data_IF_664423759862
#
_entry.id   IF_664423759862
#
_cell.length_a   1.000
_cell.length_b   1.000
_cell.length_c   1.000
_cell.angle_alpha   90.00
_cell.angle_beta   90.00
_cell.angle_gamma   90.00
#
_symmetry.space_group_name_H-M   'P 1'
#
loop_
_entity.id
_entity.type
_entity.pdbx_description
1 polymer ?
#
# COMPACT_ATOMS: atom_id res chain seq x y z
N UNK A 1 6.12 2.12 -68.31
CA UNK A 1 5.91 3.25 -67.89
C UNK A 1 5.30 3.58 -66.10
N UNK A 2 5.93 3.75 -65.30
CA UNK A 2 6.10 3.45 -63.83
C UNK A 2 5.01 4.30 -63.41
N UNK A 3 4.32 4.18 -62.14
CA UNK A 3 3.93 4.77 -60.65
C UNK A 3 3.23 3.64 -60.06
N UNK A 4 3.32 3.11 -59.07
CA UNK A 4 4.06 3.55 -57.89
C UNK A 4 3.43 4.13 -56.84
N UNK A 5 2.72 3.64 -55.97
CA UNK A 5 2.68 3.94 -54.31
C UNK A 5 2.58 3.16 -52.97
N UNK A 6 3.17 2.96 -52.37
CA UNK A 6 3.20 1.58 -51.22
C UNK A 6 2.70 2.78 -50.05
N UNK A 7 2.05 1.56 -48.97
CA UNK A 7 1.96 1.97 -47.68
C UNK A 7 3.19 2.31 -46.82
N UNK A 8 3.01 2.71 -45.55
CA UNK A 8 3.93 2.84 -44.55
C UNK A 8 3.47 2.05 -43.01
N UNK A 9 4.22 1.38 -42.56
CA UNK A 9 4.39 0.54 -41.44
C UNK A 9 5.07 2.00 -40.45
N UNK A 10 4.78 1.76 -39.14
CA UNK A 10 5.28 3.16 -38.26
C UNK A 10 6.16 1.75 -37.55
N UNK A 11 7.63 2.45 -37.10
CA UNK A 11 8.52 2.16 -36.84
C UNK A 11 8.75 2.10 -36.01
N UNK A 12 9.68 1.67 -35.27
CA UNK A 12 10.12 1.51 -33.72
C UNK A 12 11.77 2.29 -33.64
N UNK A 13 11.56 2.68 -32.04
CA UNK A 13 12.66 3.54 -31.83
C UNK A 13 13.18 4.82 -31.33
N UNK A 14 13.58 5.10 -30.23
CA UNK A 14 14.49 6.45 -29.70
C UNK A 14 14.26 8.04 -29.12
N UNK A 15 13.61 8.19 -27.99
CA UNK A 15 14.35 9.45 -27.65
C UNK A 15 13.92 9.61 -26.03
N UNK A 16 14.82 8.81 -25.36
CA UNK A 16 14.74 8.71 -23.36
C UNK A 16 15.89 8.50 -22.97
N UNK A 17 16.88 9.19 -23.72
CA UNK A 17 17.88 8.97 -22.90
C UNK A 17 18.92 10.58 -23.32
N UNK A 18 18.28 11.30 -22.90
CA UNK A 18 19.25 13.21 -23.20
C UNK A 18 18.25 13.79 -21.91
N UNK A 19 19.09 13.27 -20.51
CA UNK A 19 18.58 14.66 -19.38
C UNK A 19 19.33 13.78 -18.37
N UNK A 20 20.65 13.74 -18.38
CA UNK A 20 21.67 12.94 -17.40
C UNK A 20 22.83 14.27 -18.11
N UNK A 21 22.92 15.07 -16.59
CA UNK A 21 23.90 16.22 -16.90
C UNK A 21 23.20 17.54 -16.64
N UNK A 22 23.05 18.01 -16.14
CA UNK A 22 23.06 19.68 -15.29
C UNK A 22 23.21 20.10 -14.06
N UNK A 23 23.94 20.15 -13.49
CA UNK A 23 24.32 20.78 -12.11
C UNK A 23 23.30 21.98 -11.73
N UNK A 24 22.55 21.71 -10.73
CA UNK A 24 21.60 22.42 -10.48
C UNK A 24 22.27 22.94 -9.34
N UNK A 25 23.28 24.35 -9.63
CA UNK A 25 23.76 25.20 -8.57
C UNK A 25 22.10 26.08 -8.08
N UNK A 26 21.59 25.57 -7.15
CA UNK A 26 19.98 26.58 -6.93
C UNK A 26 20.76 27.17 -5.84
N UNK A 27 20.38 28.51 -5.90
CA UNK A 27 20.49 29.89 -5.12
C UNK A 27 19.61 29.04 -3.94
N UNK A 28 19.92 29.70 -2.55
CA UNK A 28 19.29 28.71 -1.67
C UNK A 28 18.73 29.94 -0.68
N UNK A 29 17.64 30.98 -1.59
CA UNK A 29 16.50 31.86 -1.00
C UNK A 29 15.27 31.42 -1.34
N UNK A 30 14.78 30.35 -1.31
CA UNK A 30 13.42 30.87 -1.15
C UNK A 30 12.33 29.78 -0.19
N UNK A 31 11.35 31.11 0.30
CA UNK A 31 10.39 30.66 0.64
C UNK A 31 9.73 29.36 1.42
N UNK A 32 9.50 29.81 3.06
CA UNK A 32 7.98 28.85 3.76
C UNK A 32 6.79 28.67 3.19
N UNK A 33 6.90 28.36 1.95
CA UNK A 33 5.47 28.34 1.21
C UNK A 33 5.57 26.60 0.28
N UNK A 34 6.72 26.45 0.30
CA UNK A 34 7.13 24.71 -0.31
C UNK A 34 6.57 23.96 0.40
N UNK A 35 7.25 24.06 1.69
CA UNK A 35 7.25 22.80 2.36
C UNK A 35 6.45 21.85 2.69
N UNK A 36 6.47 20.73 2.78
CA UNK A 36 5.32 19.55 2.82
C UNK A 36 4.66 19.38 3.92
N UNK A 37 5.51 19.48 5.09
CA UNK A 37 4.32 19.26 6.32
C UNK A 37 5.20 20.26 7.68
N UNK A 38 4.45 20.73 8.69
CA UNK A 38 5.27 21.66 9.66
C UNK A 38 6.30 20.87 10.56
N UNK A 39 7.46 21.39 11.06
CA UNK A 39 8.84 20.91 11.42
C UNK A 39 8.80 21.61 12.68
N UNK A 40 9.15 20.69 13.52
CA UNK A 40 9.64 21.39 14.79
C UNK A 40 11.32 20.66 15.13
N UNK A 41 12.57 21.74 15.47
CA UNK A 41 13.80 21.57 15.75
C UNK A 41 14.14 21.48 17.02
N UNK A 42 15.17 21.22 17.45
CA UNK A 42 16.28 21.62 19.20
C UNK A 42 14.77 21.64 20.12
N UNK A 43 15.25 22.93 20.65
CA UNK A 43 14.47 23.78 21.99
C UNK A 43 13.33 23.19 21.58
N UNK A 44 12.79 23.92 20.37
CA UNK A 44 10.98 24.34 20.45
C UNK A 44 10.72 22.71 19.82
N UNK A 45 11.06 22.13 19.99
CA UNK A 45 10.53 20.80 19.95
C UNK A 45 10.05 20.50 21.12
N UNK A 46 11.01 20.30 22.57
CA UNK A 46 10.25 19.37 23.74
C UNK A 46 9.32 20.84 24.10
N UNK A 47 9.45 21.73 23.82
CA UNK A 47 8.25 22.76 24.36
C UNK A 47 7.44 22.78 23.44
N UNK A 48 6.77 22.69 22.51
CA UNK A 48 5.76 22.32 21.43
C UNK A 48 5.42 20.68 22.00
N UNK A 49 6.21 20.23 22.26
CA UNK A 49 5.58 19.14 22.62
C UNK A 49 5.11 18.97 23.98
N UNK A 50 5.02 19.40 24.92
CA UNK A 50 4.51 19.80 26.12
C UNK A 50 3.58 20.75 26.17
N UNK A 51 3.15 21.88 25.54
CA UNK A 51 2.50 22.52 24.79
C UNK A 51 1.14 21.77 24.21
N UNK A 52 1.48 20.59 23.78
CA UNK A 52 0.31 19.80 22.36
C UNK A 52 0.29 20.57 21.32
N UNK A 53 0.98 21.27 21.24
CA UNK A 53 1.35 21.90 19.68
C UNK A 53 1.51 20.82 18.60
N UNK A 54 1.87 19.61 18.96
CA UNK A 54 2.49 18.16 18.15
C UNK A 54 1.18 17.07 18.10
N UNK A 55 0.00 16.92 19.00
CA UNK A 55 -1.31 16.68 18.77
C UNK A 55 -1.65 16.22 17.35
N UNK A 56 -2.05 14.27 16.53
CA UNK A 56 -2.61 14.41 15.63
C UNK A 56 -3.85 15.44 15.31
N UNK A 57 -4.08 15.60 14.25
CA UNK A 57 -5.50 16.75 13.44
C UNK A 57 -6.16 15.41 13.08
N UNK A 58 -7.24 15.65 12.92
CA UNK A 58 -8.67 15.14 12.27
C UNK A 58 -7.89 14.72 10.57
N UNK A 59 -7.28 13.25 10.18
CA UNK A 59 -6.86 12.89 9.16
C UNK A 59 -7.10 12.71 7.80
N UNK A 60 -6.73 13.66 7.10
CA UNK A 60 -7.09 14.37 5.64
C UNK A 60 -6.37 13.32 4.72
N UNK A 61 -6.02 13.46 3.34
CA UNK A 61 -6.06 12.46 2.26
C UNK A 61 -4.07 12.03 3.02
N UNK A 62 -4.45 10.72 1.94
CA UNK A 62 -3.44 9.73 2.51
C UNK A 62 -1.81 10.18 2.27
N UNK A 63 -0.79 9.68 3.05
CA UNK A 63 0.70 10.69 2.59
C UNK A 63 1.77 9.62 3.34
N UNK A 64 2.74 9.39 2.77
CA UNK A 64 4.21 8.49 3.17
C UNK A 64 5.28 9.69 3.92
N UNK A 65 5.89 9.32 4.80
CA UNK A 65 6.56 9.73 5.51
C UNK A 65 8.16 8.35 5.71
N UNK A 66 8.79 8.90 5.36
CA UNK A 66 10.27 8.44 5.52
C UNK A 66 10.57 9.12 6.19
N UNK A 67 11.83 8.16 7.44
CA UNK A 67 12.21 8.95 8.48
C UNK A 67 13.81 8.64 8.18
N UNK A 68 14.51 9.82 8.12
CA UNK A 68 16.34 9.11 8.12
C UNK A 68 17.14 10.27 9.19
N UNK A 69 17.60 9.60 10.00
CA UNK A 69 18.45 9.64 11.22
C UNK A 69 19.72 9.74 10.31
N UNK A 70 20.49 11.38 9.95
CA UNK A 70 21.95 11.70 9.58
C UNK A 70 22.88 11.89 11.03
N UNK A 71 22.38 11.95 12.15
CA UNK A 71 23.02 11.72 13.32
C UNK A 71 23.78 10.65 13.78
N UNK A 72 24.69 10.41 14.94
CA UNK A 72 25.69 9.73 15.42
C UNK A 72 24.93 9.15 16.15
N UNK A 73 23.53 9.49 16.82
CA UNK A 73 22.96 8.79 17.61
C UNK A 73 21.87 8.34 17.56
N UNK A 74 21.30 7.09 18.03
CA UNK A 74 20.17 6.61 18.06
C UNK A 74 19.00 7.35 18.35
N UNK A 75 17.91 7.05 17.73
CA UNK A 75 16.56 7.67 17.75
C UNK A 75 15.49 7.06 17.90
N UNK A 76 14.26 7.33 18.61
CA UNK A 76 13.33 7.10 18.61
C UNK A 76 12.03 7.73 17.68
N UNK A 77 11.13 7.48 17.10
CA UNK A 77 10.23 8.00 16.21
C UNK A 77 8.86 7.33 16.78
N UNK A 78 7.77 8.45 17.44
CA UNK A 78 6.38 7.79 18.09
C UNK A 78 5.82 8.73 17.28
N UNK A 79 4.68 7.99 16.92
CA UNK A 79 3.16 8.55 16.63
C UNK A 79 2.59 9.44 17.89
N UNK A 80 1.84 10.51 17.76
CA UNK A 80 1.30 11.32 18.75
C UNK A 80 -0.16 11.58 18.42
N UNK A 81 -1.27 10.60 19.22
CA UNK A 81 -2.22 10.99 18.81
C UNK A 81 -3.08 12.63 18.92
N UNK A 82 -4.29 12.38 19.11
CA UNK A 82 -5.06 13.57 19.20
C UNK A 82 -5.27 14.29 20.58
N UNK A 83 -5.42 13.10 21.61
CA UNK A 83 -5.03 13.55 22.48
C UNK A 83 -3.71 13.67 22.98
N UNK A 84 -2.73 13.92 22.17
CA UNK A 84 -0.99 13.96 22.54
C UNK A 84 -1.08 12.77 23.25
N UNK A 85 -1.04 11.64 23.16
CA UNK A 85 -0.39 10.18 23.72
C UNK A 85 0.63 9.91 22.43
N UNK A 86 1.35 9.33 22.96
CA UNK A 86 2.62 8.85 21.96
C UNK A 86 2.03 7.32 22.19
N UNK A 87 2.36 6.50 20.66
CA UNK A 87 2.09 5.37 20.09
C UNK A 87 2.66 5.14 19.16
N UNK A 88 3.00 3.63 19.05
CA UNK A 88 3.94 2.62 17.96
C UNK A 88 5.28 3.86 18.32
N UNK A 89 6.39 2.61 18.68
CA UNK A 89 7.78 3.54 18.66
C UNK A 89 8.30 3.09 18.12
N UNK A 90 9.40 3.44 17.07
CA UNK A 90 10.09 2.95 16.18
C UNK A 90 11.84 3.24 16.67
N UNK A 91 13.14 2.58 16.42
CA UNK A 91 14.30 3.03 16.44
C UNK A 91 14.41 3.54 15.10
N UNK A 92 15.00 4.85 15.01
CA UNK A 92 15.95 5.09 13.95
C UNK A 92 16.94 5.11 14.14
N UNK A 93 17.75 4.47 13.47
CA UNK A 93 18.94 3.84 13.27
C UNK A 93 20.36 4.87 12.62
N UNK A 94 21.47 5.14 13.45
CA UNK A 94 22.15 6.59 12.18
C UNK A 94 22.58 5.85 10.95
N UNK A 95 22.29 6.89 9.66
CA UNK A 95 22.69 6.59 8.40
C UNK A 95 23.36 7.44 7.76
N UNK A 96 24.16 7.43 7.24
CA UNK A 96 25.25 7.61 6.46
C UNK A 96 24.69 8.35 4.88
N UNK A 97 23.59 7.74 4.57
CA UNK A 97 22.92 8.95 3.29
C UNK A 97 23.05 10.22 3.43
N UNK A 98 22.72 10.81 2.27
CA UNK A 98 22.96 12.31 2.18
C UNK A 98 21.57 12.47 2.35
N UNK A 99 21.44 13.46 2.34
CA UNK A 99 19.88 14.68 2.43
C UNK A 99 19.20 14.13 1.15
N UNK A 100 19.81 14.30 0.56
CA UNK A 100 18.90 14.51 -1.41
C UNK A 100 18.90 13.16 -1.92
N UNK A 101 19.54 12.32 -1.44
CA UNK A 101 19.45 10.72 -2.21
C UNK A 101 17.93 10.59 -1.55
N UNK A 102 17.64 9.64 -2.21
CA UNK A 102 16.16 9.11 -2.93
C UNK A 102 16.17 7.82 -1.63
N UNK A 103 14.72 7.79 -0.98
CA UNK A 103 14.32 6.89 0.25
C UNK A 103 14.54 5.76 -0.20
N UNK A 104 15.62 4.90 0.72
CA UNK A 104 15.94 3.81 0.91
C UNK A 104 15.37 2.64 1.79
N UNK A 105 15.56 1.41 1.79
CA UNK A 105 15.75 0.15 2.59
C UNK A 105 15.78 0.85 4.16
N UNK A 106 16.86 1.93 4.48
CA UNK A 106 17.60 2.02 5.55
C UNK A 106 17.06 3.31 6.10
N UNK A 107 15.94 4.17 5.57
CA UNK A 107 15.06 5.03 6.37
C UNK A 107 13.80 4.23 6.52
N UNK A 108 13.21 4.58 7.40
CA UNK A 108 11.97 4.67 8.30
C UNK A 108 10.57 4.94 7.37
N UNK A 109 9.74 4.07 6.67
CA UNK A 109 8.89 4.79 6.19
C UNK A 109 7.59 4.40 7.36
N UNK A 110 6.51 5.26 6.72
CA UNK A 110 5.14 5.22 7.56
C UNK A 110 4.04 5.91 6.35
N UNK A 111 2.82 4.68 6.71
CA UNK A 111 1.47 4.81 5.97
C UNK A 111 0.72 5.83 6.21
N UNK A 112 0.62 7.36 6.42
CA UNK A 112 0.02 8.01 7.37
C UNK A 112 -1.21 8.74 6.27
N UNK A 113 -1.55 10.11 7.76
CA UNK A 113 -2.85 11.06 6.69
C UNK A 113 -1.81 12.26 6.91
N UNK A 114 -2.32 13.15 5.81
CA UNK A 114 -2.35 14.57 6.33
C UNK A 114 -2.61 14.98 7.87
N UNK A 115 -2.21 16.21 8.09
CA UNK A 115 -2.34 16.13 9.98
C UNK A 115 -2.32 15.45 11.04
N UNK A 116 -2.06 13.92 10.61
CA UNK A 116 -1.12 13.13 11.56
C UNK A 116 0.15 13.53 12.00
N UNK A 117 0.82 13.10 13.55
CA UNK A 117 1.74 14.24 14.29
C UNK A 117 2.96 12.95 14.77
N UNK A 118 4.04 13.15 14.68
CA UNK A 118 5.10 12.48 14.96
C UNK A 118 6.06 13.16 15.89
N UNK A 119 6.53 12.82 17.02
CA UNK A 119 7.55 13.29 17.57
C UNK A 119 8.63 12.26 17.50
N UNK A 120 10.65 12.89 17.71
CA UNK A 120 11.59 12.22 17.35
C UNK A 120 11.91 12.76 18.92
N UNK A 121 12.94 11.43 19.38
CA UNK A 121 13.24 11.31 20.83
C UNK A 121 14.39 10.69 20.38
N UNK A 122 15.91 11.77 21.49
CA UNK A 122 16.59 11.03 21.93
C UNK A 122 17.01 10.45 23.60
N UNK A 123 16.47 9.25 23.15
CA UNK A 123 16.78 8.67 24.72
C UNK A 123 18.06 7.80 25.64
N UNK A 124 19.16 7.74 24.63
CA UNK A 124 20.40 6.89 24.99
C UNK A 124 20.05 5.60 25.57
N UNK A 125 20.12 5.23 26.69
CA UNK A 125 20.36 4.12 26.83
C UNK A 125 19.01 3.69 27.31
N UNK A 126 18.01 4.60 27.93
CA UNK A 126 16.53 4.79 28.42
C UNK A 126 15.27 3.63 27.20
N UNK A 127 16.07 3.31 26.02
CA UNK A 127 15.01 3.19 24.75
C UNK A 127 13.86 1.56 25.14
N UNK A 128 14.64 0.71 25.36
CA UNK A 128 13.88 -0.36 26.15
C UNK A 128 12.14 0.20 26.90
N UNK A 129 12.94 0.62 28.18
CA UNK A 129 12.01 1.11 28.69
C UNK A 129 10.98 2.12 28.14
N UNK A 130 11.38 3.20 27.51
CA UNK A 130 10.71 3.94 26.96
C UNK A 130 9.16 3.37 25.47
N UNK A 131 10.28 2.38 25.39
CA UNK A 131 9.03 1.56 24.34
C UNK A 131 8.23 0.53 24.68
N UNK A 132 8.73 0.44 26.03
CA UNK A 132 7.46 -0.75 26.45
C UNK A 132 6.67 -0.03 27.33
N UNK A 133 6.93 1.21 28.09
CA UNK A 133 6.16 1.86 29.42
C UNK A 133 4.78 3.04 27.93
N UNK A 134 5.36 3.11 26.95
CA UNK A 134 4.89 3.85 26.09
C UNK A 134 4.82 5.52 26.60
N UNK A 135 5.65 5.90 27.32
CA UNK A 135 5.76 6.89 28.02
C UNK A 135 7.07 7.87 27.47
N UNK A 136 7.02 9.33 26.61
CA UNK A 136 8.24 9.96 26.73
C UNK A 136 7.83 11.63 27.12
N UNK A 137 9.23 11.54 27.85
CA UNK A 137 9.32 13.24 28.40
C UNK A 137 9.85 14.19 27.83
N UNK A 138 9.36 15.23 27.87
CA UNK A 138 9.71 16.42 26.63
C UNK A 138 11.03 16.89 26.49
N UNK A 139 11.58 16.52 27.59
CA UNK A 139 13.08 16.97 27.45
C UNK A 139 13.96 15.94 26.46
N UNK A 140 13.57 14.84 26.45
CA UNK A 140 13.86 13.51 25.23
C UNK A 140 13.84 14.16 23.92
N UNK A 141 12.15 14.61 23.75
CA UNK A 141 12.01 15.24 22.31
C UNK A 141 13.19 16.51 21.73
N UNK A 142 13.62 15.77 20.68
CA UNK A 142 14.65 16.54 19.91
C UNK A 142 13.81 17.04 18.53
N UNK A 143 12.61 16.88 17.92
CA UNK A 143 12.05 16.82 16.48
C UNK A 143 10.86 16.44 16.65
N UNK A 144 9.86 17.28 15.98
CA UNK A 144 8.80 16.69 15.35
C UNK A 144 8.50 17.08 14.07
N UNK A 145 7.08 16.34 13.59
CA UNK A 145 7.06 16.07 11.87
C UNK A 145 5.57 16.14 12.07
N UNK A 146 4.34 16.93 11.05
CA UNK A 146 3.32 17.02 10.46
C UNK A 146 3.27 17.21 9.33
N UNK A 147 2.46 16.22 8.36
CA UNK A 147 2.29 16.37 6.93
C UNK A 147 1.17 17.24 7.03
N UNK A 148 1.05 18.15 6.63
CA UNK A 148 0.11 19.48 6.04
C UNK A 148 -0.63 19.44 4.59
N UNK A 149 -0.20 18.67 3.38
CA UNK A 149 -0.48 18.63 2.40
C UNK A 149 -0.08 16.81 1.59
N UNK A 150 -0.67 16.37 1.22
CA UNK A 150 -0.40 15.32 -0.10
C UNK A 150 0.55 15.99 -1.14
N UNK A 151 1.34 14.76 -1.25
CA UNK A 151 2.26 15.11 -2.82
C UNK A 151 1.25 14.72 -4.02
N UNK A 152 1.18 15.87 -4.42
CA UNK A 152 0.72 16.38 -6.13
C UNK A 152 1.10 15.95 -7.21
N UNK A 153 0.73 14.71 -7.26
CA UNK A 153 2.00 13.65 -8.74
C UNK A 153 0.41 12.88 -9.27
N UNK A 154 0.55 12.83 -10.48
CA UNK A 154 -0.37 11.70 -11.39
C UNK A 154 -0.62 10.21 -10.48
N UNK A 155 -1.66 9.44 -10.65
CA UNK A 155 -1.92 8.79 -10.02
C UNK A 155 -0.76 7.38 -10.35
N UNK A 156 -0.44 7.21 -11.81
CA UNK A 156 0.64 6.30 -11.70
C UNK A 156 1.45 6.67 -11.60
N UNK A 157 1.80 7.78 -10.15
CA UNK A 157 3.80 7.63 -9.65
C UNK A 157 3.48 8.43 -8.37
N UNK A 158 2.04 7.98 -7.93
CA UNK A 158 1.75 8.58 -6.06
C UNK A 158 2.86 7.80 -5.34
N UNK A 159 2.72 6.16 -5.79
CA UNK A 159 3.82 5.19 -4.81
C UNK A 159 5.15 5.65 -5.61
N UNK A 160 6.00 6.02 -5.94
CA UNK A 160 7.20 6.39 -5.98
C UNK A 160 7.58 8.22 -5.10
N UNK A 161 6.38 8.84 -4.82
CA UNK A 161 7.06 9.76 -4.26
C UNK A 161 6.08 9.91 -2.59
N UNK A 162 7.30 10.57 -1.66
CA UNK A 162 7.13 10.66 0.14
C UNK A 162 7.75 11.84 0.44
N UNK A 163 7.49 11.90 1.49
CA UNK A 163 8.44 13.17 2.74
C UNK A 163 9.09 12.29 2.81
N UNK A 164 10.41 13.09 3.31
CA UNK A 164 11.70 12.83 3.46
C UNK A 164 11.69 13.89 4.87
N UNK A 165 11.50 13.29 5.88
CA UNK A 165 12.07 14.18 6.97
C UNK A 165 13.51 13.41 7.59
N UNK A 166 14.74 14.13 7.55
CA UNK A 166 15.65 14.05 7.92
C UNK A 166 16.08 14.96 9.38
N UNK A 167 16.74 13.75 9.64
CA UNK A 167 16.96 14.55 11.93
C UNK A 167 18.93 14.62 11.26
N UNK A 168 19.12 15.62 11.82
CA UNK A 168 20.43 16.13 11.71
C UNK A 168 21.00 16.78 13.17
N UNK A 169 22.30 17.00 13.52
CA UNK A 169 22.75 17.90 14.38
C UNK A 169 23.78 18.30 13.52
N UNK A 170 23.51 20.36 13.40
CA UNK A 170 24.13 21.24 13.13
C UNK A 170 24.39 21.98 14.18
N UNK A 171 25.73 23.00 13.52
CA UNK A 171 26.13 24.04 14.25
C UNK A 171 25.02 25.08 14.10
N UNK A 172 24.72 25.54 15.50
CA UNK A 172 23.60 27.00 15.83
C UNK A 172 23.92 28.02 14.65
N UNK A 173 22.85 27.85 13.35
CA UNK A 173 22.86 29.31 12.83
C UNK A 173 21.70 30.47 13.06
N UNK A 174 22.05 31.31 12.67
CA UNK A 174 21.10 32.18 13.29
C UNK A 174 19.72 32.06 12.45
N UNK A 175 19.38 31.05 11.24
CA UNK A 175 17.88 30.90 10.90
C UNK A 175 17.41 29.25 11.65
N UNK A 176 18.07 28.84 11.97
CA UNK A 176 17.84 27.68 13.02
C UNK A 176 17.03 28.22 14.52
N UNK A 177 17.83 29.49 15.17
CA UNK A 177 17.54 29.93 16.18
C UNK A 177 15.59 30.86 16.09
N UNK A 178 15.59 30.91 15.04
CA UNK A 178 14.42 31.82 14.33
C UNK A 178 13.40 31.70 14.25
N UNK A 179 13.26 30.45 14.53
CA UNK A 179 11.56 29.84 14.17
C UNK A 179 11.00 30.18 15.90
N UNK A 180 11.71 30.57 16.72
CA UNK A 180 10.61 30.42 17.76
C UNK A 180 10.58 32.27 18.27
N UNK A 181 9.21 32.36 17.82
CA UNK A 181 9.15 33.87 18.41
C UNK A 181 9.39 34.26 19.82
N UNK A 182 10.00 35.21 20.05
CA UNK A 182 11.11 35.95 21.12
C UNK A 182 10.75 35.97 22.62
N UNK A 183 11.44 35.64 23.25
CA UNK A 183 11.89 35.83 24.79
C UNK A 183 13.54 36.60 25.38
N UNK A 184 13.24 37.12 26.23
CA UNK A 184 14.62 38.01 25.69
C UNK A 184 15.86 37.10 26.64
N UNK A 185 17.04 37.45 26.06
CA UNK A 185 18.08 37.17 26.83
C UNK A 185 18.17 37.53 28.11
N UNK A 186 18.29 37.02 29.55
CA UNK A 186 19.03 37.75 30.56
C UNK A 186 20.71 37.46 29.96
N UNK A 187 21.17 38.59 30.01
CA UNK A 187 22.15 38.66 30.11
C UNK A 187 23.13 38.69 31.76
N UNK A 188 23.83 38.11 32.05
CA UNK A 188 24.97 38.04 33.14
C UNK A 188 25.22 36.56 33.19
N UNK A 189 26.93 36.04 33.69
CA UNK A 189 27.75 37.08 33.56
C UNK A 189 29.08 36.38 33.14
N UNK A 190 30.11 37.42 33.76
CA UNK A 190 31.47 36.96 32.78
C UNK A 190 32.25 36.39 33.72
N UNK A 191 32.61 35.14 33.55
CA UNK A 191 34.13 34.84 34.01
C UNK A 191 34.96 33.96 33.51
N UNK A 192 35.86 34.02 33.65
CA UNK A 192 37.29 33.63 33.25
C UNK A 192 37.84 32.46 32.26
N UNK A 193 37.87 31.89 31.06
CA UNK A 193 38.43 30.86 30.34
C UNK A 193 40.00 30.40 31.08
N UNK A 194 39.17 29.17 31.07
CA UNK A 194 40.61 27.88 31.33
C UNK A 194 40.63 27.22 29.67
N UNK A 195 41.45 27.19 28.74
CA UNK A 195 41.63 26.25 27.61
C UNK A 195 41.92 24.54 28.38
N UNK A 196 40.72 23.78 28.22
CA UNK A 196 40.88 22.52 28.36
C UNK A 196 40.62 21.77 26.87
N UNK A 197 41.74 21.60 26.05
CA UNK A 197 41.20 20.38 24.78
C UNK A 197 41.16 19.41 25.28
N UNK A 198 40.07 18.29 24.73
CA UNK A 198 39.95 17.31 24.03
C UNK A 198 39.00 16.98 23.65
N UNK A 199 38.46 16.82 22.48
CA UNK A 199 37.48 16.29 21.55
C UNK A 199 35.99 16.49 21.34
N UNK A 200 35.56 17.33 22.31
CA UNK A 200 34.13 17.45 22.42
C UNK A 200 33.38 18.56 21.29
N UNK A 201 33.27 18.66 19.98
CA UNK A 201 32.60 19.33 19.11
C UNK A 201 31.44 19.13 18.91
N UNK A 202 30.80 17.73 19.65
CA UNK A 202 29.58 17.58 19.56
C UNK A 202 28.33 18.58 20.71
N UNK A 203 29.07 19.32 21.25
CA UNK A 203 27.98 19.90 22.59
C UNK A 203 27.63 21.18 22.16
N UNK A 204 28.14 21.42 20.72
CA UNK A 204 27.97 23.17 20.65
C UNK A 204 26.72 22.70 19.44
N UNK A 205 26.41 21.58 19.30
CA UNK A 205 25.59 21.45 17.89
C UNK A 205 23.79 21.02 18.30
N UNK A 206 22.81 21.52 17.46
CA UNK A 206 21.58 21.63 17.75
C UNK A 206 20.92 21.00 16.70
N UNK A 207 19.82 19.59 17.20
CA UNK A 207 18.53 19.37 16.42
C UNK A 207 18.31 20.09 15.13
N UNK A 208 18.57 19.25 14.34
CA UNK A 208 17.63 20.12 12.85
C UNK A 208 17.16 19.15 12.70
N UNK A 209 15.46 19.17 12.14
CA UNK A 209 14.26 18.64 11.53
C UNK A 209 14.30 19.11 10.46
N UNK A 210 14.60 18.39 8.92
CA UNK A 210 14.00 19.19 7.81
C UNK A 210 13.04 18.55 6.96
N UNK A 211 12.05 18.74 6.38
CA UNK A 211 11.54 18.01 5.43
C UNK A 211 11.49 18.65 3.65
N UNK A 212 11.31 17.42 2.91
CA UNK A 212 11.57 17.75 1.72
C UNK A 212 10.43 16.50 0.78
N UNK A 213 10.19 16.61 -0.16
CA UNK A 213 9.06 15.57 -1.47
C UNK A 213 10.61 15.30 -1.63
N UNK A 214 10.25 13.70 -1.44
CA UNK A 214 11.57 13.13 -2.08
C UNK A 214 11.01 11.53 -2.67
N UNK A 215 11.91 10.79 -4.04
CA UNK A 215 12.02 9.76 -4.23
C UNK A 215 11.38 8.75 -3.51
N UNK A 216 10.96 7.39 -4.16
CA UNK A 216 11.87 6.13 -3.08
C UNK A 216 12.56 5.43 -4.44
N UNK A 217 13.98 4.69 -3.92
CA UNK A 217 14.39 3.97 -4.55
C UNK A 217 13.91 2.90 -5.60
N UNK A 218 14.49 2.77 -6.91
CA UNK A 218 14.18 1.81 -7.58
C UNK A 218 14.65 0.37 -7.10
N UNK A 219 15.09 0.00 -5.93
CA UNK A 219 15.50 -0.75 -5.77
C UNK A 219 14.65 -1.91 -5.40
N UNK A 220 13.73 -2.73 -5.92
CA UNK A 220 12.43 -4.05 -5.87
C UNK A 220 12.85 -4.75 -5.24
N UNK A 221 11.84 -5.24 -4.26
CA UNK A 221 12.08 -6.85 -3.09
C UNK A 221 11.54 -7.72 -5.03
N UNK A 222 13.27 -8.26 -4.95
CA UNK A 222 12.88 -10.12 -5.88
C UNK A 222 12.29 -11.32 -5.37
N UNK A 223 11.04 -11.79 -5.72
CA UNK A 223 10.77 -13.06 -5.15
C UNK A 223 10.29 -13.89 -6.45
N UNK A 224 11.23 -13.58 -7.56
CA UNK A 224 11.46 -14.38 -8.78
C UNK A 224 11.75 -16.17 -8.57
N UNK A 225 12.56 -16.19 -7.97
CA UNK A 225 13.08 -17.60 -7.56
C UNK A 225 12.62 -17.87 -6.30
N UNK A 226 11.63 -17.56 -5.86
CA UNK A 226 10.36 -17.74 -4.24
C UNK A 226 9.80 -19.11 -4.83
N UNK A 227 10.32 -20.26 -4.35
CA UNK A 227 10.24 -21.98 -4.65
C UNK A 227 8.77 -22.47 -4.26
N UNK A 228 8.14 -23.20 -4.84
CA UNK A 228 6.81 -23.63 -4.47
C UNK A 228 6.73 -24.98 -5.19
N UNK A 229 6.06 -25.62 -3.97
CA UNK A 229 5.52 -26.75 -4.20
C UNK A 229 4.24 -27.19 -5.00
N UNK A 230 4.51 -28.15 -6.35
CA UNK A 230 3.33 -28.38 -6.69
C UNK A 230 2.72 -29.66 -6.54
N UNK A 231 1.05 -29.21 -6.08
CA UNK A 231 0.44 -30.31 -5.36
C UNK A 231 -1.30 -30.40 -5.95
N UNK A 232 -2.16 -31.04 -5.22
CA UNK A 232 -3.52 -30.87 -5.47
C UNK A 232 -4.31 -30.25 -4.04
N UNK A 233 -5.02 -29.60 -4.19
CA UNK A 233 -5.95 -29.41 -3.34
C UNK A 233 -7.47 -28.52 -3.41
N UNK A 234 -8.21 -29.97 -2.58
CA UNK A 234 -9.69 -29.75 -3.58
C UNK A 234 -10.15 -30.32 -4.48
N UNK A 235 -9.16 -31.22 -5.07
CA UNK A 235 -9.15 -31.76 -7.01
C UNK A 235 -8.51 -30.79 -7.44
N UNK A 236 -7.41 -29.60 -7.10
CA UNK A 236 -7.44 -28.41 -7.93
C UNK A 236 -5.87 -28.29 -7.93
N UNK A 237 -5.17 -28.22 -8.61
CA UNK A 237 -4.04 -27.32 -9.62
C UNK A 237 -3.30 -26.59 -8.39
N UNK A 238 -2.57 -26.63 -7.51
CA UNK A 238 -1.91 -25.65 -6.32
C UNK A 238 -0.36 -25.64 -6.48
N UNK A 239 0.49 -24.74 -6.29
CA UNK A 239 1.17 -24.34 -5.93
C UNK A 239 1.90 -23.76 -4.31
N UNK A 240 2.44 -24.43 -3.88
CA UNK A 240 2.06 -24.30 -2.66
C UNK A 240 3.65 -23.72 -1.80
N UNK A 241 4.01 -22.74 -1.04
CA UNK A 241 4.89 -22.56 -0.74
C UNK A 241 5.24 -23.57 0.73
N UNK A 242 6.49 -23.66 0.58
CA UNK A 242 7.24 -24.55 1.76
C UNK A 242 7.13 -24.60 2.84
N UNK A 243 6.08 -25.23 3.56
CA UNK A 243 6.12 -25.00 5.57
C UNK A 243 4.95 -23.99 5.64
N UNK A 244 4.04 -23.79 4.36
CA UNK A 244 2.76 -22.72 4.40
C UNK A 244 1.64 -23.11 5.61
N UNK A 245 1.36 -24.54 5.38
CA UNK A 245 0.06 -25.19 6.55
C UNK A 245 1.16 -25.63 7.84
N UNK A 246 2.63 -25.30 8.35
CA UNK A 246 2.85 -26.43 9.11
C UNK A 246 2.45 -25.79 10.70
N UNK A 247 1.81 -24.31 10.99
CA UNK A 247 1.41 -23.93 12.03
C UNK A 247 -0.26 -24.10 11.96
N UNK A 248 -0.89 -24.58 10.73
CA UNK A 248 -2.52 -24.68 10.81
C UNK A 248 -2.90 -25.27 9.73
N UNK A 249 -2.92 -26.54 9.93
CA UNK A 249 -3.49 -27.89 9.40
C UNK A 249 -4.95 -27.79 8.87
N UNK A 250 -5.54 -27.09 9.94
CA UNK A 250 -7.36 -27.30 9.88
C UNK A 250 -6.93 -25.75 8.22
N UNK A 251 -6.26 -24.47 8.42
CA UNK A 251 -6.66 -23.66 7.70
C UNK A 251 -5.81 -24.51 5.83
N UNK A 252 -5.33 -25.21 6.03
CA UNK A 252 -5.06 -25.75 4.34
C UNK A 252 -6.41 -26.87 4.16
N UNK A 253 -6.97 -27.35 5.10
CA UNK A 253 -8.43 -28.32 4.67
C UNK A 253 -9.58 -27.33 4.62
N UNK A 254 -9.25 -26.13 5.34
CA UNK A 254 -10.62 -24.81 5.21
C UNK A 254 -10.73 -24.20 3.65
N UNK A 255 -9.10 -24.50 2.83
CA UNK A 255 -9.07 -23.79 1.81
C UNK A 255 -9.08 -25.08 0.57
N UNK A 256 -8.81 -26.42 1.14
CA UNK A 256 -9.36 -27.31 0.15
C UNK A 256 -10.69 -27.42 -0.10
N UNK A 257 -11.40 -27.40 1.23
CA UNK A 257 -12.62 -27.50 1.14
C UNK A 257 -13.44 -26.16 0.44
N UNK A 258 -13.22 -25.30 0.17
CA UNK A 258 -14.06 -24.04 -0.33
C UNK A 258 -13.39 -24.13 -2.02
N UNK A 259 -12.38 -24.19 -1.72
CA UNK A 259 -11.79 -24.48 -3.37
C UNK A 259 -12.33 -25.62 -4.38
N UNK A 260 -12.54 -26.55 -3.46
CA UNK A 260 -13.69 -27.53 -3.96
C UNK A 260 -15.23 -27.08 -4.51
N UNK A 261 -15.61 -26.37 -3.41
CA UNK A 261 -16.88 -25.69 -3.85
C UNK A 261 -16.89 -25.18 -4.58
N UNK A 262 -16.34 -23.94 -4.69
CA UNK A 262 -15.98 -22.94 -5.32
C UNK A 262 -15.75 -23.89 -7.18
N UNK A 263 -14.62 -24.36 -7.28
CA UNK A 263 -14.76 -25.48 -8.74
C UNK A 263 -16.12 -25.97 -9.00
N UNK A 264 -16.40 -26.71 -7.91
CA UNK A 264 -18.34 -27.42 -7.78
C UNK A 264 -18.92 -26.31 -9.12
N UNK A 265 -18.55 -24.79 -8.66
CA UNK A 265 -20.09 -23.99 -8.68
C UNK A 265 -19.70 -23.61 -10.19
N UNK A 266 -18.38 -23.86 -10.94
CA UNK A 266 -17.98 -23.14 -12.21
C UNK A 266 -18.75 -24.17 -13.21
N UNK A 267 -19.64 -23.57 -14.15
CA UNK A 267 -19.91 -24.68 -15.14
C UNK A 267 -18.71 -25.31 -15.54
N UNK A 268 -18.96 -26.49 -15.84
CA UNK A 268 -18.24 -27.17 -17.21
C UNK A 268 -16.90 -27.39 -17.97
N UNK A 269 -17.35 -26.47 -18.90
CA UNK A 269 -16.71 -26.11 -19.78
C UNK A 269 -15.96 -24.85 -19.55
N UNK A 270 -16.09 -24.00 -18.51
CA UNK A 270 -14.94 -23.17 -17.54
C UNK A 270 -14.11 -23.80 -16.98
N UNK A 271 -14.77 -25.06 -16.19
CA UNK A 271 -13.85 -25.81 -14.97
C UNK A 271 -12.72 -26.31 -16.16
N UNK A 272 -13.08 -26.82 -17.04
CA UNK A 272 -11.92 -28.03 -17.41
C UNK A 272 -11.26 -26.64 -18.32
N UNK A 273 -11.26 -25.89 -18.70
CA UNK A 273 -10.29 -24.88 -19.34
C UNK A 273 -9.45 -24.25 -18.42
N UNK A 274 -10.03 -23.62 -17.10
CA UNK A 274 -9.27 -22.78 -15.98
C UNK A 274 -8.49 -24.21 -15.34
N UNK A 275 -9.05 -25.53 -15.32
CA UNK A 275 -7.99 -26.39 -14.52
C UNK A 275 -6.84 -26.28 -15.11
N UNK A 276 -6.48 -26.50 -16.65
CA UNK A 276 -5.57 -26.18 -17.47
C UNK A 276 -4.45 -25.32 -17.22
N UNK A 277 -4.97 -24.09 -17.12
CA UNK A 277 -4.40 -22.56 -16.96
C UNK A 277 -4.19 -21.75 -15.60
N UNK A 278 -5.06 -21.95 -15.21
CA UNK A 278 -5.10 -21.31 -13.62
C UNK A 278 -4.67 -22.00 -12.10
N UNK A 279 -3.68 -22.30 -11.97
CA UNK A 279 -3.34 -23.03 -11.00
C UNK A 279 -3.51 -21.98 -9.94
N UNK A 280 -3.73 -22.67 -8.14
CA UNK A 280 -3.80 -21.38 -7.37
C UNK A 280 -2.04 -21.49 -6.05
N UNK A 281 -1.67 -20.11 -6.35
CA UNK A 281 -0.13 -20.29 -6.04
C UNK A 281 -0.63 -19.79 -4.41
N UNK A 282 -0.28 -20.15 -3.54
CA UNK A 282 -0.92 -20.12 -2.19
C UNK A 282 0.81 -19.85 -0.86
N UNK A 283 0.68 -18.58 -1.21
CA UNK A 283 2.33 -18.02 0.02
C UNK A 283 1.88 -17.93 1.17
N UNK A 284 2.66 -18.16 2.26
CA UNK A 284 2.67 -18.27 3.77
C UNK A 284 2.65 -16.83 3.67
N UNK A 285 3.41 -16.61 3.24
CA UNK A 285 3.75 -14.57 3.50
C UNK A 285 4.23 -14.23 1.65
N UNK A 286 3.94 -12.90 1.22
CA UNK A 286 4.60 -12.38 -0.01
C UNK A 286 4.93 -10.94 0.64
N UNK A 287 5.86 -10.08 0.28
CA UNK A 287 5.94 -8.58 0.25
C UNK A 287 6.53 -8.68 -1.59
N UNK A 288 6.68 -7.19 -1.78
CA UNK A 288 6.55 -7.33 -3.52
C UNK A 288 6.54 -5.01 -3.51
N UNK A 289 7.35 -4.71 -4.33
CA UNK A 289 7.58 -3.48 -5.10
C UNK A 289 8.58 -2.68 -4.03
N UNK A 290 9.08 -1.63 -3.50
CA UNK A 290 10.34 -1.22 -3.38
C UNK A 290 10.93 -1.46 -2.09
N UNK A 291 12.11 -1.84 -1.72
CA UNK A 291 12.65 -2.35 -0.54
C UNK A 291 12.63 -1.47 0.53
N UNK A 292 12.09 0.06 0.08
CA UNK A 292 11.97 0.97 1.14
C UNK A 292 10.74 1.20 1.82
N UNK A 293 9.93 0.73 1.24
CA UNK A 293 9.03 1.15 1.69
C UNK A 293 8.00 -0.69 1.15
N UNK A 294 8.10 -1.92 1.47
CA UNK A 294 7.81 -3.21 0.87
C UNK A 294 5.96 -3.06 1.13
N UNK A 295 5.30 -3.53 0.17
CA UNK A 295 3.79 -3.69 -0.25
C UNK A 295 4.07 -4.87 0.40
N UNK A 296 3.06 -5.26 1.76
CA UNK A 296 2.63 -6.52 2.18
C UNK A 296 1.71 -7.30 1.39
N UNK A 297 1.63 -8.10 0.34
CA UNK A 297 0.70 -8.62 -0.53
C UNK A 297 -0.70 -9.30 0.52
N UNK A 298 -1.68 -8.94 0.17
CA UNK A 298 -3.08 -9.18 1.33
C UNK A 298 -4.13 -9.34 0.11
N UNK A 299 -5.04 -10.81 0.74
CA UNK A 299 -6.29 -11.35 0.40
C UNK A 299 -5.67 -11.86 -1.39
N UNK A 300 -6.58 -12.30 -2.01
CA UNK A 300 -6.47 -13.23 -2.94
C UNK A 300 -6.67 -12.01 -4.38
N UNK A 301 -5.87 -12.63 -5.48
CA UNK A 301 -5.78 -12.09 -6.98
C UNK A 301 -5.95 -12.46 -8.17
N UNK A 302 -5.76 -12.57 -9.48
CA UNK A 302 -5.90 -13.10 -10.49
C UNK A 302 -4.85 -12.45 -11.08
N UNK A 303 -3.46 -12.71 -11.65
CA UNK A 303 -2.57 -12.40 -12.71
C UNK A 303 -2.77 -12.38 -14.01
N UNK A 304 -3.38 -11.85 -14.51
CA UNK A 304 -4.08 -11.50 -15.91
C UNK A 304 -2.61 -11.28 -16.91
N UNK A 305 -1.65 -10.01 -16.24
CA UNK A 305 -0.50 -9.69 -17.30
C UNK A 305 0.74 -10.14 -16.94
N UNK A 306 1.73 -11.24 -17.59
CA UNK A 306 2.94 -11.39 -17.31
C UNK A 306 3.61 -10.63 -17.15
N UNK A 307 3.47 -9.16 -17.57
CA UNK A 307 4.56 -8.24 -17.53
C UNK A 307 4.42 -7.45 -16.39
N UNK A 308 3.38 -6.95 -15.37
CA UNK A 308 3.11 -6.72 -14.67
C UNK A 308 4.10 -7.48 -13.00
N UNK A 309 3.88 -8.99 -13.40
CA UNK A 309 5.53 -10.09 -12.62
C UNK A 309 6.42 -9.44 -12.64
N UNK A 310 6.54 -9.15 -14.08
CA UNK A 310 8.16 -9.09 -14.61
C UNK A 310 8.48 -7.82 -14.02
N UNK A 311 7.86 -6.47 -14.46
CA UNK A 311 8.37 -5.22 -13.71
C UNK A 311 8.35 -5.12 -12.00
N UNK A 312 7.37 -6.22 -11.42
CA UNK A 312 8.13 -6.27 -9.99
C UNK A 312 8.47 -7.44 -9.19
N UNK A 313 9.35 -8.10 -10.34
CA UNK A 313 10.33 -9.14 -9.85
C UNK A 313 9.48 -9.99 -9.15
N UNK A 314 8.54 -10.55 -9.66
CA UNK A 314 7.80 -12.03 -9.01
C UNK A 314 7.37 -13.20 -10.16
N UNK A 315 7.39 -13.78 -9.46
CA UNK A 315 7.86 -15.13 -9.74
C UNK A 315 6.97 -15.26 -11.60
N UNK A 316 7.42 -15.05 -12.72
CA UNK A 316 6.42 -14.87 -13.97
C UNK A 316 5.30 -16.34 -14.03
N UNK A 317 5.87 -17.61 -13.64
CA UNK A 317 4.77 -18.63 -13.65
C UNK A 317 3.76 -18.24 -12.68
N UNK A 318 3.21 -17.39 -12.37
CA UNK A 318 2.12 -16.74 -11.61
C UNK A 318 1.28 -16.19 -12.48
N UNK A 319 1.52 -15.99 -13.82
CA UNK A 319 0.80 -15.45 -15.23
C UNK A 319 -0.28 -16.63 -15.25
N UNK A 320 -1.38 -16.41 -15.42
CA UNK A 320 -2.87 -16.59 -15.27
C UNK A 320 -3.46 -17.45 -14.28
N UNK A 321 -2.56 -17.44 -13.37
CA UNK A 321 -2.77 -17.93 -11.62
C UNK A 321 -3.73 -17.16 -10.99
N UNK A 322 -4.41 -17.69 -9.76
CA UNK A 322 -4.81 -17.09 -8.76
C UNK A 322 -3.91 -17.16 -7.61
N UNK A 323 -3.38 -16.52 -7.37
CA UNK A 323 -2.66 -16.42 -5.64
C UNK A 323 -2.91 -15.80 -5.03
N UNK A 324 -2.96 -16.40 -3.78
CA UNK A 324 -3.57 -16.02 -2.13
C UNK A 324 -1.92 -15.23 -1.62
N UNK A 325 -1.67 -14.17 -1.28
CA UNK A 325 -0.72 -13.49 -0.74
C UNK A 325 -0.57 -14.08 0.02
N UNK A 326 -1.33 -14.54 1.81
CA UNK A 326 -0.85 -14.86 2.96
C UNK A 326 -2.13 -15.32 3.30
N UNK A 327 -1.92 -17.00 3.23
CA UNK A 327 -2.42 -17.84 3.66
C UNK A 327 -3.55 -17.84 4.85
N UNK A 328 -2.48 -17.51 5.88
CA UNK A 328 -3.60 -16.96 7.28
C UNK A 328 -4.80 -15.82 7.29
N UNK A 329 -4.20 -14.82 6.06
CA UNK A 329 -5.60 -14.02 6.21
C UNK A 329 -6.82 -14.43 5.70
N UNK A 330 -6.68 -15.61 4.97
CA UNK A 330 -7.79 -16.10 4.07
C UNK A 330 -8.90 -16.57 5.23
N UNK A 331 -8.96 -16.94 6.79
CA UNK A 331 -9.75 -16.79 7.81
C UNK A 331 -10.45 -15.88 7.51
N UNK A 332 -9.61 -14.92 7.71
CA UNK A 332 -10.79 -13.61 7.84
C UNK A 332 -11.55 -13.01 6.55
N UNK A 333 -10.75 -13.58 5.09
CA UNK A 333 -11.23 -13.11 3.88
C UNK A 333 -12.65 -14.27 3.48
N UNK A 334 -12.31 -15.38 3.69
CA UNK A 334 -13.29 -16.51 3.28
C UNK A 334 -14.53 -15.83 4.39
N UNK A 335 -14.40 -14.94 5.37
CA UNK A 335 -15.93 -14.72 6.05
C UNK A 335 -16.82 -13.75 5.15
N UNK A 336 -16.16 -12.94 4.56
CA UNK A 336 -16.64 -12.21 3.81
C UNK A 336 -17.34 -12.45 2.58
N UNK A 337 -16.77 -12.93 1.71
CA UNK A 337 -17.62 -13.92 0.78
C UNK A 337 -18.46 -15.03 0.86
N UNK A 338 -18.68 -15.47 2.41
CA UNK A 338 -18.84 -17.22 2.40
C UNK A 338 -17.96 -17.93 1.81
N UNK A 339 -18.38 -19.11 1.99
CA UNK A 339 -18.02 -20.30 1.40
C UNK A 339 -17.34 -20.37 -0.08
N UNK A 340 -15.84 -20.24 -0.20
CA UNK A 340 -15.48 -20.36 -1.38
C UNK A 340 -15.60 -19.02 -2.58
N UNK A 341 -16.41 -18.27 -2.20
CA UNK A 341 -16.94 -16.77 -2.92
C UNK A 341 -15.92 -16.37 -3.55
N UNK A 342 -15.19 -15.90 -2.58
CA UNK A 342 -13.74 -15.30 -2.78
C UNK A 342 -13.04 -15.94 -3.88
N UNK A 343 -12.66 -17.39 -3.87
CA UNK A 343 -12.43 -18.13 -4.81
C UNK A 343 -13.13 -17.80 -6.15
N UNK A 344 -14.68 -18.38 -6.20
CA UNK A 344 -15.32 -17.90 -7.75
C UNK A 344 -15.10 -16.22 -7.95
N UNK A 345 -14.27 -15.26 -6.69
CA UNK A 345 -14.32 -13.79 -7.68
C UNK A 345 -13.13 -14.28 -8.41
N UNK A 346 -12.30 -14.30 -7.94
CA UNK A 346 -10.72 -14.74 -8.98
C UNK A 346 -10.97 -15.61 -9.52
N UNK A 347 -11.73 -16.54 -9.47
CA UNK A 347 -11.95 -17.64 -10.97
C UNK A 347 -12.66 -17.20 -12.37
N UNK A 348 -13.91 -16.00 -11.50
CA UNK A 348 -14.42 -15.41 -13.04
C UNK A 348 -13.34 -14.39 -13.37
N UNK A 349 -12.35 -13.46 -12.76
CA UNK A 349 -11.40 -12.41 -13.45
C UNK A 349 -10.68 -13.93 -14.14
N UNK A 350 -10.38 -14.83 -14.22
CA UNK A 350 -9.68 -16.29 -14.76
C UNK A 350 -10.78 -16.01 -16.30
N UNK A 351 -11.58 -16.64 -15.87
CA UNK A 351 -12.50 -16.78 -16.87
C UNK A 351 -12.78 -15.72 -17.83
N UNK A 352 -13.06 -14.18 -17.83
CA UNK A 352 -13.25 -13.30 -18.07
C UNK A 352 -12.07 -12.99 -19.08
N UNK A 353 -10.64 -13.39 -18.47
CA UNK A 353 -9.53 -12.51 -19.62
C UNK A 353 -8.97 -14.18 -20.57
N UNK A 354 -9.49 -15.72 -19.87
CA UNK A 354 -9.23 -16.72 -20.66
C UNK A 354 -10.41 -17.19 -21.33
N UNK A 355 -11.10 -16.95 -21.33
CA UNK A 355 -12.43 -18.38 -21.77
C UNK A 355 -13.25 -17.00 -22.61
N UNK A 356 -13.94 -15.87 -21.72
CA UNK A 356 -14.55 -14.93 -23.06
C UNK A 356 -13.96 -13.90 -24.24
N UNK A 357 -15.19 -13.95 -24.75
CA UNK A 357 -14.33 -13.66 -26.55
C UNK A 357 -13.97 -11.86 -26.15
N UNK A 358 -12.51 -11.84 -26.32
CA UNK A 358 -11.83 -10.45 -26.01
C UNK A 358 -11.93 -10.25 -24.82
N UNK A 359 -11.53 -11.16 -24.07
CA UNK A 359 -10.91 -10.75 -22.78
C UNK A 359 -11.62 -10.10 -21.95
N UNK A 360 -10.69 -9.00 -21.21
CA UNK A 360 -11.56 -7.88 -20.96
C UNK A 360 -11.65 -6.46 -21.28
N UNK A 361 -11.56 -6.86 -22.86
CA UNK A 361 -12.60 -6.14 -23.60
C UNK A 361 -13.79 -6.28 -24.43
N UNK A 362 -14.05 -7.11 -23.62
CA UNK A 362 -15.65 -7.97 -24.07
C UNK A 362 -16.82 -7.01 -23.82
N UNK A 363 -17.13 -6.49 -25.11
CA UNK A 363 -18.20 -5.03 -25.08
C UNK A 363 -19.45 -5.52 -24.45
N UNK A 364 -19.96 -6.50 -24.34
CA UNK A 364 -21.23 -7.16 -24.06
C UNK A 364 -21.15 -6.25 -21.99
N UNK A 365 -19.92 -7.04 -21.46
CA UNK A 365 -19.42 -6.78 -20.22
C UNK A 365 -19.16 -5.33 -19.79
N UNK A 366 -18.51 -4.87 -20.72
CA UNK A 366 -18.87 -3.01 -20.65
C UNK A 366 -19.54 -1.97 -20.56
N UNK A 367 -20.70 -2.43 -21.61
CA UNK A 367 -21.43 -1.88 -22.03
C UNK A 367 -22.76 -2.33 -20.59
N UNK A 368 -23.10 -3.37 -19.75
CA UNK A 368 -23.52 -3.83 -18.82
C UNK A 368 -23.36 -2.78 -17.87
N UNK A 369 -21.90 -3.14 -17.35
CA UNK A 369 -20.84 -2.04 -16.36
C UNK A 369 -21.35 -1.02 -16.46
N UNK A 370 -21.42 -0.43 -17.74
CA UNK A 370 -21.40 1.52 -17.73
C UNK A 370 -22.63 1.63 -17.58
N UNK A 371 -24.04 0.91 -18.23
CA UNK A 371 -25.39 0.87 -17.43
C UNK A 371 -25.16 0.81 -16.61
N UNK A 372 -25.16 0.33 -15.71
CA UNK A 372 -25.15 0.20 -14.13
C UNK A 372 -24.77 0.99 -13.22
N UNK A 373 -23.45 1.28 -13.63
CA UNK A 373 -22.65 2.66 -13.15
C UNK A 373 -23.43 3.92 -13.50
N UNK A 374 -23.97 4.48 -14.57
CA UNK A 374 -24.71 5.55 -14.71
C UNK A 374 -26.14 5.21 -14.17
N UNK A 375 -26.75 4.09 -13.91
CA UNK A 375 -27.98 3.87 -12.40
C UNK A 375 -27.41 4.37 -11.83
N UNK A 376 -26.41 3.89 -11.09
CA UNK A 376 -25.38 4.40 -9.68
C UNK A 376 -26.61 3.05 -8.84
N UNK A 377 -26.20 1.76 -9.37
CA UNK A 377 -26.95 0.63 -8.66
C UNK A 377 -26.20 -0.04 -7.37
N UNK A 378 -24.54 0.60 -7.58
CA UNK A 378 -23.84 0.36 -6.21
C UNK A 378 -23.11 0.85 -5.71
N UNK A 379 -23.55 2.51 -5.72
CA UNK A 379 -22.78 3.64 -5.16
C UNK A 379 -23.20 3.64 -3.68
N UNK A 380 -24.24 2.89 -3.20
CA UNK A 380 -24.49 2.70 -1.77
C UNK A 380 -25.12 1.42 -1.42
N UNK A 381 -24.25 0.52 -0.86
CA UNK A 381 -25.29 -0.91 -0.86
C UNK A 381 -24.50 -1.50 0.54
N UNK A 382 -25.31 -2.71 0.76
CA UNK A 382 -24.77 -3.28 1.65
C UNK A 382 -23.39 -4.20 1.99
N UNK A 383 -22.67 -4.27 2.80
CA UNK A 383 -21.66 -4.45 2.86
C UNK A 383 -21.04 -5.45 3.73
N UNK A 384 -20.50 -6.60 3.66
CA UNK A 384 -20.06 -7.39 4.70
C UNK A 384 -18.15 -6.79 5.26
N UNK A 385 -17.96 -6.48 7.03
CA UNK A 385 -17.35 -6.50 6.87
C UNK A 385 -16.60 -4.87 7.98
N UNK A 386 -15.70 -4.65 7.69
CA UNK A 386 -15.31 -3.58 8.76
C UNK A 386 -15.97 -2.03 7.99
N UNK A 387 -16.16 -2.02 6.95
CA UNK A 387 -16.09 -0.74 5.71
C UNK A 387 -18.29 -0.17 6.73
N UNK A 388 -19.10 -1.16 6.86
CA UNK A 388 -20.03 -1.17 7.51
C UNK A 388 -20.95 -0.31 7.31
N UNK A 389 -22.50 -0.63 7.53
CA UNK A 389 -23.00 -1.10 7.01
C UNK A 389 -23.63 -1.01 5.17
N UNK A 390 -23.06 -0.07 5.13
CA UNK A 390 -23.29 0.57 3.83
C UNK A 390 -22.09 1.44 2.68
N UNK A 391 -21.89 0.79 1.71
CA UNK A 391 -20.56 1.84 1.26
C UNK A 391 -20.71 1.65 -0.15
N UNK A 392 -19.83 1.90 -1.17
CA UNK A 392 -19.94 1.84 -2.26
C UNK A 392 -19.30 0.46 -2.87
N UNK A 393 -20.03 -0.31 -3.69
CA UNK A 393 -19.73 -1.61 -3.81
C UNK A 393 -17.74 -1.64 -4.71
N UNK A 394 -17.15 -2.44 -4.68
CA UNK A 394 -16.02 -2.89 -5.17
C UNK A 394 -16.26 -3.11 -6.67
N UNK A 395 -17.16 -3.53 -7.37
CA UNK A 395 -17.86 -3.71 -8.51
C UNK A 395 -18.06 -2.22 -9.11
N UNK A 396 -17.97 -1.36 -8.49
CA UNK A 396 -17.99 0.12 -8.91
C UNK A 396 -16.78 0.68 -9.56
N UNK A 397 -15.47 -0.52 -9.24
CA UNK A 397 -13.74 0.10 -9.66
C UNK A 397 -14.09 0.08 -10.90
N UNK A 398 -14.25 -1.06 -12.25
CA UNK A 398 -14.38 -1.50 -13.24
C UNK A 398 -14.58 -2.20 -13.78
N UNK A 399 -15.19 -2.61 -15.05
CA UNK A 399 -15.30 -3.57 -15.69
C UNK A 399 -15.33 -5.00 -15.06
N UNK A 400 -14.20 -5.26 -14.81
CA UNK A 400 -13.48 -6.82 -14.74
C UNK A 400 -14.12 -7.20 -13.29
N UNK A 401 -14.04 -5.88 -12.07
CA UNK A 401 -14.70 -6.54 -10.84
C UNK A 401 -15.78 -6.85 -10.71
N UNK A 402 -16.60 -5.55 -11.68
CA UNK A 402 -18.09 -5.85 -11.74
C UNK A 402 -18.33 -7.68 -12.29
N UNK A 403 -17.61 -7.89 -13.48
CA UNK A 403 -17.68 -9.22 -13.67
C UNK A 403 -17.43 -10.02 -12.53
N UNK A 404 -16.82 -10.23 -11.63
CA UNK A 404 -15.91 -10.74 -10.85
C UNK A 404 -16.88 -10.98 -9.68
N UNK A 405 -17.44 -9.55 -8.95
CA UNK A 405 -18.29 -9.59 -7.73
C UNK A 405 -19.42 -10.27 -7.89
N UNK A 406 -20.37 -10.18 -8.72
CA UNK A 406 -21.45 -10.45 -9.49
C UNK A 406 -21.52 -11.69 -9.75
N UNK A 407 -20.02 -12.25 -10.63
CA UNK A 407 -20.68 -14.03 -11.05
C UNK A 407 -19.97 -14.44 -9.49
N UNK A 408 -19.56 -14.01 -8.47
CA UNK A 408 -19.08 -14.90 -7.04
C UNK A 408 -21.07 -14.86 -6.55
N UNK A 409 -21.95 -13.97 -6.77
CA UNK A 409 -22.86 -13.86 -6.07
C UNK A 409 -23.81 -14.76 -7.15
N UNK A 410 -23.51 -14.50 -8.01
CA UNK A 410 -24.32 -15.71 -9.51
C UNK A 410 -24.20 -17.23 -9.46
N UNK A 411 -23.22 -17.39 -9.18
CA UNK A 411 -22.29 -18.83 -9.34
C UNK A 411 -22.62 -19.51 -7.79
N UNK A 412 -22.12 -18.61 -6.86
CA UNK A 412 -22.19 -19.32 -5.63
C UNK A 412 -23.37 -20.27 -5.13
N UNK A 413 -24.63 -19.71 -5.40
CA UNK A 413 -25.70 -20.39 -5.81
C UNK A 413 -26.88 -20.70 -7.10
N UNK A 414 -26.94 -21.78 -7.31
CA UNK A 414 -27.74 -21.84 -8.95
C UNK A 414 -29.15 -21.92 -8.28
N UNK A 415 -29.84 -22.33 -6.96
CA UNK A 415 -31.25 -22.12 -6.87
C UNK A 415 -31.62 -20.81 -6.15
N UNK A 416 -32.38 -19.93 -6.67
CA UNK A 416 -32.51 -18.72 -6.48
C UNK A 416 -33.96 -18.84 -4.84
N UNK A 417 -33.64 -19.99 -4.47
CA UNK A 417 -34.69 -19.79 -3.14
C UNK A 417 -34.05 -19.67 -2.10
N UNK A 418 -32.49 -20.56 -2.27
CA UNK A 418 -31.80 -19.95 -0.86
C UNK A 418 -31.56 -18.62 -0.52
N UNK A 419 -30.78 -18.47 1.16
CA UNK A 419 -30.65 -17.46 1.44
C UNK A 419 -29.24 -17.10 1.75
N UNK A 420 -28.57 -18.38 1.50
CA UNK A 420 -27.00 -17.45 1.30
C UNK A 420 -25.99 -16.84 1.18
N UNK A 421 -24.87 -16.43 1.02
CA UNK A 421 -24.55 -15.09 0.87
C UNK A 421 -23.17 -15.31 0.44
N UNK A 422 -22.97 -14.84 -1.31
CA UNK A 422 -21.29 -15.45 -1.63
C UNK A 422 -20.67 -14.22 -2.23
N UNK A 423 -21.00 -13.20 -1.61
CA UNK A 423 -20.28 -11.82 -2.24
C UNK A 423 -20.16 -11.06 -0.93
N UNK A 424 -19.42 -10.16 -0.79
CA UNK A 424 -19.07 -9.01 -0.15
C UNK A 424 -20.02 -8.15 -0.04
N UNK A 425 -20.06 -7.97 -1.03
CA UNK A 425 -20.88 -6.63 -1.74
C UNK A 425 -22.31 -7.35 -2.08
N UNK A 426 -23.54 -6.21 -1.65
CA UNK A 426 -24.54 -6.66 -2.36
C UNK A 426 -24.98 -6.16 -3.83
N UNK A 427 -25.65 -7.13 -4.69
CA UNK A 427 -25.87 -8.27 -4.61
C UNK A 427 -25.17 -9.32 -3.76
N UNK A 428 -25.70 -9.80 -2.81
CA UNK A 428 -25.17 -10.96 -2.19
C UNK A 428 -25.32 -12.66 -3.00
N UNK A 429 -26.23 -12.86 -3.75
CA UNK A 429 -26.31 -14.07 -4.36
C UNK A 429 -27.45 -13.83 -5.24
N UNK A 430 -27.56 -14.97 -6.21
CA UNK A 430 -28.13 -15.14 -7.65
C UNK A 430 -29.22 -14.10 -7.32
N UNK A 431 -30.88 -14.41 -6.49
CA UNK A 431 -32.03 -14.11 -6.69
C UNK A 431 -31.45 -12.21 -6.47
N UNK A 432 -31.10 -12.01 -5.61
CA UNK A 432 -30.56 -10.86 -5.58
C UNK A 432 -29.74 -9.43 -6.82
N UNK A 433 -29.25 -10.71 -7.74
CA UNK A 433 -28.75 -10.04 -8.78
C UNK A 433 -29.84 -9.88 -9.80
N UNK A 434 -30.58 -10.79 -9.72
CA UNK A 434 -31.99 -10.39 -10.28
C UNK A 434 -33.09 -9.82 -9.87
N UNK A 435 -32.99 -9.40 -8.66
CA UNK A 435 -34.05 -8.38 -8.48
C UNK A 435 -33.23 -7.27 -8.68
N UNK A 436 -31.84 -6.79 -8.28
CA UNK A 436 -31.07 -5.24 -8.26
C UNK A 436 -30.93 -5.50 -9.83
N UNK A 437 -30.34 -5.91 -10.20
CA UNK A 437 -29.90 -6.11 -11.82
C UNK A 437 -30.17 -6.70 -12.64
N UNK A 438 -30.99 -6.66 -13.50
CA UNK A 438 -31.73 -7.85 -14.14
C UNK A 438 -30.79 -8.16 -15.31
N UNK A 439 -30.36 -6.73 -16.06
CA UNK A 439 -29.64 -6.52 -16.87
C UNK A 439 -28.39 -7.53 -16.66
N UNK A 440 -27.51 -7.22 -15.73
CA UNK A 440 -26.02 -8.44 -15.17
C UNK A 440 -26.76 -9.83 -15.34
N UNK A 441 -28.00 -9.94 -14.73
CA UNK A 441 -28.22 -11.38 -14.77
C UNK A 441 -28.71 -12.35 -15.91
N UNK A 442 -29.40 -11.67 -16.87
CA UNK A 442 -29.16 -11.57 -18.48
C UNK A 442 -27.81 -12.24 -19.27
N UNK A 443 -26.74 -11.16 -18.63
CA UNK A 443 -25.52 -11.07 -19.59
C UNK A 443 -24.80 -12.32 -18.35
N UNK A 444 -25.01 -12.12 -17.38
CA UNK A 444 -24.22 -13.69 -16.56
C UNK A 444 -24.75 -15.03 -17.09
N UNK A 445 -25.87 -14.94 -16.74
CA UNK A 445 -26.36 -16.82 -17.86
C UNK A 445 -24.97 -16.60 -19.18
N UNK A 446 -25.73 -15.56 -19.97
CA UNK A 446 -25.32 -15.60 -21.26
C UNK A 446 -23.95 -16.02 -21.59
N UNK A 447 -23.16 -15.02 -20.66
CA UNK A 447 -21.61 -15.45 -20.75
C UNK A 447 -21.09 -16.65 -20.35
N UNK A 448 -21.60 -17.13 -19.15
CA UNK A 448 -21.77 -18.38 -17.98
C UNK A 448 -21.82 -19.72 -18.73
N UNK A 449 -22.97 -19.20 -19.90
CA UNK A 449 -23.79 -20.73 -20.63
C UNK A 449 -24.38 -21.34 -19.57
N UNK A 450 -25.16 -20.62 -18.89
CA UNK A 450 -25.84 -21.44 -18.00
C UNK A 450 -27.66 -20.92 -17.64
N UNK A 451 -28.47 -21.78 -17.55
CA UNK A 451 -30.17 -21.26 -17.92
C UNK A 451 -30.25 -21.18 -16.15
N UNK A 452 -31.53 -21.22 -15.29
CA UNK A 452 -32.26 -20.82 -14.62
C UNK A 452 -32.00 -21.99 -13.86
#
# INVERSE_FOLDING_TARGET
MTISSSAPVPSSSSSWWKNLLSPLFGDNSKSSDNAPGKVWSADAAGTAFSRGDMISKEGGAAVRVAFRNQSKLPLILSWISENGQCHHFYSLKPSQMLMEAPVTALDHVENTCVGHSFCIAHVGADEERVKKDKKLEPRFVVGGYRPTRAIEVNEDNRDQYVHLVTISRQTPTKEVMCCGSGGPFLRNNKQQVVPVSNDDDDDNLCWVVTAIESKVDDNQINTEDKVYEKSTLGGWPVCIEPHCFDDDKELEKRIAQDLEFAVSRLPEHARDRLRQKTPVFINKTLQYGPQACPINGRGLCFHGERKWLEEHFMCTDKHQAVELYNAKEYWDDCKLWGRGGVLVHEFSHAYHHICVENGFDNKEILECFEAAMKDRLYDWVRVHGTQGPMNKAYACNNCMEYFAELSAAFLGQPDLHASEEYNKWFPFNRRHIKEHDPRAYEMLKKIWKVDD
#
